data_IF_372593189861
#
_entry.id   IF_372593189861
#
_cell.length_a   1.000
_cell.length_b   1.000
_cell.length_c   1.000
_cell.angle_alpha   90.00
_cell.angle_beta   90.00
_cell.angle_gamma   90.00
#
_symmetry.space_group_name_H-M   'P 1'
#
loop_
_entity.id
_entity.type
_entity.pdbx_description
1 polymer ?
#
# COMPACT_ATOMS: atom_id res chain seq x y z
N UNK A 1 -39.48 0.35 6.39
CA UNK A 1 -39.61 -0.71 7.19
C UNK A 1 -38.34 -1.11 6.77
N UNK A 2 -37.52 -1.29 7.78
CA UNK A 2 -36.02 -1.78 7.71
C UNK A 2 -35.92 -3.37 8.09
N UNK A 3 -34.91 -4.12 6.44
CA UNK A 3 -34.95 -4.62 7.05
C UNK A 3 -34.19 -5.77 7.81
N UNK A 4 -33.95 -6.15 8.64
CA UNK A 4 -33.35 -6.30 9.63
C UNK A 4 -32.11 -7.06 9.22
N UNK A 5 -30.88 -7.32 9.06
CA UNK A 5 -29.72 -8.39 8.59
C UNK A 5 -29.67 -9.46 9.86
N UNK A 6 -30.20 -10.33 9.12
CA UNK A 6 -30.37 -11.99 9.99
C UNK A 6 -28.98 -12.11 9.92
N UNK A 7 -28.73 -12.18 11.46
CA UNK A 7 -27.11 -13.04 12.43
C UNK A 7 -27.35 -14.34 11.48
N UNK A 8 -26.69 -14.62 10.57
CA UNK A 8 -26.57 -16.02 10.36
C UNK A 8 -25.98 -16.98 11.52
N UNK A 9 -26.65 -17.77 11.75
CA UNK A 9 -26.18 -18.65 13.22
C UNK A 9 -24.87 -19.54 12.63
N UNK A 10 -24.22 -19.12 13.33
CA UNK A 10 -23.06 -20.39 12.78
C UNK A 10 -22.89 -21.02 13.22
N UNK A 11 -23.26 -22.43 12.66
CA UNK A 11 -24.12 -24.04 13.22
C UNK A 11 -22.47 -24.68 13.29
N UNK A 12 -22.25 -24.99 14.61
CA UNK A 12 -21.01 -25.63 15.27
C UNK A 12 -20.98 -27.18 14.26
N UNK A 13 -20.12 -27.44 13.84
CA UNK A 13 -20.46 -29.49 13.09
C UNK A 13 -19.16 -29.99 13.43
N UNK A 14 -19.65 -31.16 13.66
CA UNK A 14 -18.12 -32.09 13.53
C UNK A 14 -17.86 -33.11 12.44
N UNK A 15 -16.63 -33.97 12.47
CA UNK A 15 -15.97 -34.51 11.66
C UNK A 15 -17.09 -35.86 11.08
N UNK A 16 -17.50 -35.96 9.65
CA UNK A 16 -18.39 -37.00 9.92
C UNK A 16 -20.56 -36.92 9.75
N UNK A 17 -20.50 -35.32 9.98
CA UNK A 17 -21.64 -34.86 10.12
C UNK A 17 -22.28 -34.58 8.94
N UNK A 18 -23.19 -35.01 8.51
CA UNK A 18 -24.36 -34.66 7.54
C UNK A 18 -24.16 -33.18 7.25
N UNK A 19 -23.59 -32.46 6.22
CA UNK A 19 -24.22 -30.87 5.77
C UNK A 19 -25.46 -30.98 4.71
N UNK A 20 -25.71 -31.98 3.90
CA UNK A 20 -27.01 -32.34 3.05
C UNK A 20 -26.65 -32.68 1.73
N UNK A 21 -27.47 -32.71 0.70
CA UNK A 21 -27.17 -33.77 -0.60
C UNK A 21 -26.39 -32.78 -1.67
N UNK A 22 -25.86 -33.51 -2.37
CA UNK A 22 -24.81 -32.92 -3.12
C UNK A 22 -25.73 -32.59 -4.18
N UNK A 23 -26.86 -32.93 -4.72
CA UNK A 23 -27.68 -32.12 -5.83
C UNK A 23 -28.24 -30.87 -5.23
N UNK A 24 -28.01 -30.24 -3.55
CA UNK A 24 -28.23 -28.65 -3.36
C UNK A 24 -27.24 -28.28 -2.90
N UNK A 25 -26.16 -28.70 -2.80
CA UNK A 25 -24.76 -28.16 -2.14
C UNK A 25 -23.77 -28.42 -2.67
N UNK A 26 -22.91 -27.91 -3.03
CA UNK A 26 -21.15 -28.31 -3.16
C UNK A 26 -20.39 -27.80 -2.30
N UNK A 27 -19.73 -29.54 -2.02
CA UNK A 27 -18.88 -29.43 -1.44
C UNK A 27 -17.87 -28.17 -1.38
N UNK A 28 -17.15 -27.28 0.00
CA UNK A 28 -16.17 -26.31 -0.46
C UNK A 28 -15.07 -26.52 0.81
N UNK A 29 -14.04 -25.73 1.57
CA UNK A 29 -13.36 -26.31 2.15
C UNK A 29 -13.64 -26.84 3.32
N UNK A 30 -13.18 -28.00 3.86
CA UNK A 30 -13.63 -28.49 4.79
C UNK A 30 -14.61 -29.33 4.73
N UNK A 31 -15.21 -29.73 3.61
CA UNK A 31 -16.43 -30.64 3.70
C UNK A 31 -16.10 -31.53 2.07
N UNK A 32 -16.77 -32.89 1.95
CA UNK A 32 -16.68 -33.69 1.33
C UNK A 32 -18.24 -34.53 0.74
N UNK A 33 -18.01 -35.11 -0.46
CA UNK A 33 -19.21 -35.64 -1.18
C UNK A 33 -18.68 -36.89 -1.41
N UNK A 34 -19.99 -38.10 -0.53
CA UNK A 34 -19.72 -39.50 -0.39
C UNK A 34 -20.35 -39.44 -2.10
N UNK A 35 -19.62 -40.08 -3.07
CA UNK A 35 -20.37 -40.95 -3.83
C UNK A 35 -20.51 -41.59 -4.06
N UNK A 36 -20.86 -42.42 -2.50
CA UNK A 36 -22.24 -44.04 -2.24
C UNK A 36 -23.88 -43.92 -2.29
N UNK A 37 -23.74 -42.34 -1.43
CA UNK A 37 -24.90 -41.62 -1.08
C UNK A 37 -25.12 -40.35 -1.37
N UNK A 38 -24.51 -39.65 -2.67
CA UNK A 38 -25.04 -38.43 -3.30
C UNK A 38 -24.81 -37.06 -1.84
N UNK A 39 -24.41 -37.29 -0.86
CA UNK A 39 -24.18 -36.23 0.32
C UNK A 39 -22.89 -36.10 0.73
N UNK A 40 -23.29 -34.38 0.83
CA UNK A 40 -22.33 -33.41 1.56
C UNK A 40 -22.06 -34.06 3.22
N UNK A 41 -20.20 -34.48 3.96
CA UNK A 41 -20.59 -34.33 5.08
C UNK A 41 -19.06 -32.92 5.07
N UNK A 42 -19.07 -33.05 6.83
CA UNK A 42 -17.83 -32.01 7.42
C UNK A 42 -16.80 -33.24 7.53
N UNK A 43 -15.80 -32.38 6.91
CA UNK A 43 -14.34 -33.09 7.59
C UNK A 43 -13.54 -32.41 8.53
N UNK A 44 -14.54 -31.59 8.97
CA UNK A 44 -13.75 -30.68 10.31
C UNK A 44 -14.80 -30.41 11.19
N UNK A 45 -14.09 -30.01 12.81
CA UNK A 45 -14.77 -29.48 13.24
C UNK A 45 -14.46 -28.09 13.77
N UNK A 46 -15.67 -27.41 13.37
CA UNK A 46 -16.10 -26.14 13.01
C UNK A 46 -17.37 -25.63 13.09
N UNK A 47 -17.50 -23.90 12.63
CA UNK A 47 -18.09 -23.62 12.27
C UNK A 47 -19.27 -23.69 10.52
N UNK A 48 -19.92 -24.13 10.46
CA UNK A 48 -20.33 -24.07 8.83
C UNK A 48 -20.65 -22.13 8.12
N UNK A 49 -20.49 -22.32 6.90
CA UNK A 49 -20.89 -21.01 6.12
C UNK A 49 -21.32 -21.49 4.97
N UNK A 50 -22.37 -20.95 4.31
CA UNK A 50 -22.92 -21.17 3.24
C UNK A 50 -22.24 -19.84 2.02
N UNK A 51 -21.63 -20.18 0.98
CA UNK A 51 -21.07 -19.23 0.12
C UNK A 51 -22.51 -19.06 -1.17
N UNK A 52 -23.07 -18.13 -1.55
CA UNK A 52 -23.76 -17.99 -2.73
C UNK A 52 -23.15 -17.95 -3.73
N UNK A 53 -23.58 -19.18 -5.07
CA UNK A 53 -22.80 -18.95 -5.97
C UNK A 53 -22.37 -17.56 -6.93
N UNK A 54 -21.25 -17.62 -7.19
CA UNK A 54 -20.62 -16.33 -8.26
C UNK A 54 -22.07 -16.20 -9.58
N UNK A 55 -22.47 -15.17 -9.78
CA UNK A 55 -23.70 -15.16 -10.96
C UNK A 55 -23.41 -15.90 -12.23
N UNK A 56 -22.17 -15.82 -12.27
CA UNK A 56 -21.40 -16.48 -13.44
C UNK A 56 -21.63 -17.96 -14.01
N UNK A 57 -22.13 -18.57 -12.84
CA UNK A 57 -21.73 -20.42 -12.69
C UNK A 57 -22.72 -20.81 -13.42
N UNK A 58 -22.70 -21.97 -14.06
CA UNK A 58 -23.43 -22.96 -14.74
C UNK A 58 -24.36 -23.42 -13.59
N UNK A 59 -23.66 -23.63 -12.06
CA UNK A 59 -24.00 -24.19 -11.44
C UNK A 59 -24.38 -23.09 -10.21
N UNK A 60 -25.61 -23.46 -10.02
CA UNK A 60 -26.88 -22.36 -8.92
C UNK A 60 -26.27 -23.23 -7.40
N UNK A 61 -26.03 -23.69 -7.29
CA UNK A 61 -25.91 -24.50 -5.73
C UNK A 61 -24.92 -23.74 -5.23
N UNK A 62 -25.48 -23.46 -3.54
CA UNK A 62 -24.37 -22.78 -2.73
C UNK A 62 -23.24 -23.60 -2.50
N UNK A 63 -22.52 -22.74 -2.07
CA UNK A 63 -20.78 -23.92 -1.39
C UNK A 63 -20.89 -23.72 -0.08
N UNK A 64 -20.65 -25.18 0.51
CA UNK A 64 -20.87 -25.22 1.74
C UNK A 64 -19.56 -25.42 2.31
N UNK A 65 -18.84 -24.64 3.34
CA UNK A 65 -17.39 -24.78 3.60
C UNK A 65 -17.69 -24.68 5.55
N UNK A 66 -16.85 -25.62 5.84
CA UNK A 66 -16.68 -25.92 7.04
C UNK A 66 -15.28 -25.26 7.69
N UNK A 67 -14.95 -24.13 8.58
CA UNK A 67 -14.12 -23.33 9.45
C UNK A 67 -13.92 -24.06 10.54
N UNK A 68 -12.59 -24.35 10.99
CA UNK A 68 -12.23 -25.41 12.06
C UNK A 68 -11.64 -24.40 13.35
N UNK A 69 -12.21 -24.72 14.74
CA UNK A 69 -11.97 -23.97 15.85
C UNK A 69 -10.63 -23.82 16.17
N UNK A 70 -9.65 -24.78 15.96
CA UNK A 70 -8.36 -24.89 15.47
C UNK A 70 -7.93 -23.89 14.41
N UNK A 71 -8.24 -22.72 13.41
CA UNK A 71 -7.64 -22.06 12.67
C UNK A 71 -6.58 -22.90 12.38
N UNK A 72 -6.01 -23.77 11.89
CA UNK A 72 -4.53 -23.84 10.98
C UNK A 72 -4.01 -22.52 11.20
N UNK A 73 -3.28 -21.82 11.95
CA UNK A 73 -2.57 -20.19 11.45
C UNK A 73 -2.66 -19.99 10.19
N UNK A 74 -2.47 -19.17 9.83
CA UNK A 74 -2.77 -18.16 8.50
C UNK A 74 -1.84 -18.71 7.77
N UNK A 75 -2.35 -19.55 6.65
CA UNK A 75 -1.34 -20.12 5.94
C UNK A 75 -1.11 -19.44 4.51
N UNK A 76 0.14 -19.21 4.21
CA UNK A 76 0.52 -18.12 2.87
C UNK A 76 -0.38 -19.15 1.76
N UNK A 77 -1.02 -18.57 0.84
CA UNK A 77 -1.70 -18.67 -0.29
C UNK A 77 -1.05 -17.85 -1.35
N UNK A 78 -0.94 -18.52 -2.77
CA UNK A 78 -0.28 -17.59 -3.73
C UNK A 78 -1.19 -16.39 -3.78
N UNK A 79 -0.52 -14.99 -3.90
CA UNK A 79 -1.55 -14.09 -4.18
C UNK A 79 -1.57 -12.82 -2.44
N UNK A 80 -1.34 -14.08 -1.52
CA UNK A 80 -1.27 -13.16 -0.44
C UNK A 80 -0.33 -12.20 -0.23
N UNK A 81 -0.62 -11.45 0.08
CA UNK A 81 0.76 -10.09 0.90
C UNK A 81 1.13 -11.01 2.34
N UNK A 82 2.87 -11.04 2.70
CA UNK A 82 3.05 -11.35 3.96
C UNK A 82 4.17 -10.52 4.36
N UNK A 83 4.81 -10.64 5.68
CA UNK A 83 5.58 -10.30 6.36
C UNK A 83 7.04 -11.28 6.70
N UNK A 84 7.80 -10.76 6.01
CA UNK A 84 8.79 -12.24 5.95
C UNK A 84 9.89 -10.91 7.05
N UNK A 85 10.97 -11.89 8.13
CA UNK A 85 11.58 -11.69 8.41
C UNK A 85 13.03 -12.65 7.61
N UNK A 86 13.66 -11.46 6.96
CA UNK A 86 15.16 -12.30 6.43
C UNK A 86 16.09 -12.75 6.93
N UNK A 87 16.33 -13.93 6.86
CA UNK A 87 17.35 -15.40 7.80
C UNK A 87 18.67 -15.19 7.16
N UNK A 88 18.54 -14.72 5.82
CA UNK A 88 20.02 -15.06 5.27
C UNK A 88 19.92 -14.82 4.13
N UNK A 89 21.02 -14.12 2.93
CA UNK A 89 21.37 -13.12 1.62
C UNK A 89 22.33 -13.85 1.13
N UNK A 90 22.13 -14.57 -0.25
CA UNK A 90 23.02 -14.80 -0.93
C UNK A 90 22.82 -14.31 -1.97
N UNK A 91 24.41 -14.03 -2.84
CA UNK A 91 24.30 -13.43 -4.15
C UNK A 91 22.98 -13.69 -5.08
N UNK A 92 22.37 -14.50 -5.19
CA UNK A 92 21.07 -14.73 -6.19
C UNK A 92 19.46 -15.21 -5.58
N UNK A 93 19.82 -15.19 -3.77
CA UNK A 93 18.21 -15.24 -3.37
C UNK A 93 18.84 -15.02 -1.79
N UNK A 94 17.41 -13.93 -1.39
CA UNK A 94 17.46 -14.72 0.20
C UNK A 94 16.51 -15.54 0.49
N UNK A 95 16.78 -15.87 1.77
CA UNK A 95 15.99 -16.54 2.66
C UNK A 95 15.23 -15.45 4.00
N UNK A 96 14.14 -16.07 4.11
CA UNK A 96 13.20 -15.16 4.77
C UNK A 96 11.90 -16.26 5.61
N UNK A 97 12.05 -15.85 6.84
CA UNK A 97 10.83 -16.34 7.53
C UNK A 97 9.87 -15.70 7.55
N UNK A 98 8.57 -16.32 7.27
CA UNK A 98 7.12 -15.61 7.20
C UNK A 98 6.83 -15.25 8.60
N UNK A 99 6.33 -14.61 9.24
CA UNK A 99 5.82 -14.04 10.45
C UNK A 99 4.00 -13.52 10.35
N UNK A 100 4.23 -13.06 9.86
CA UNK A 100 2.81 -12.52 9.22
C UNK A 100 1.74 -12.82 7.92
N UNK A 101 1.02 -13.08 7.85
CA UNK A 101 0.67 -13.58 6.39
C UNK A 101 -1.10 -12.54 6.80
N UNK A 102 -0.91 -11.10 5.77
CA UNK A 102 -1.76 -10.26 5.57
C UNK A 102 -1.62 -9.25 7.12
N UNK A 103 -2.93 -9.40 7.79
CA UNK A 103 -2.87 -8.91 9.02
C UNK A 103 -2.58 -9.98 10.05
N UNK A 104 -2.73 -11.38 9.75
CA UNK A 104 -2.70 -12.22 11.14
C UNK A 104 -1.67 -12.86 11.14
N UNK A 105 -1.09 -13.47 12.24
CA UNK A 105 0.21 -13.50 12.64
C UNK A 105 0.06 -15.21 12.41
N UNK A 106 1.23 -15.60 12.39
CA UNK A 106 1.58 -17.21 12.23
C UNK A 106 2.30 -17.90 13.35
N UNK A 107 1.65 -18.88 13.42
CA UNK A 107 1.88 -20.10 14.72
C UNK A 107 3.43 -20.85 14.13
N UNK A 108 3.05 -20.93 12.66
CA UNK A 108 4.33 -22.09 12.48
C UNK A 108 5.04 -21.51 11.40
N UNK A 109 6.15 -22.06 11.49
CA UNK A 109 7.31 -21.68 11.15
C UNK A 109 7.63 -21.38 9.44
N UNK A 110 6.65 -20.75 8.58
CA UNK A 110 6.99 -21.15 7.16
C UNK A 110 8.71 -20.10 6.23
N UNK A 111 8.81 -21.02 5.67
CA UNK A 111 10.22 -20.58 5.04
C UNK A 111 9.78 -19.99 3.51
N UNK A 112 9.90 -18.71 3.26
CA UNK A 112 9.92 -17.97 1.79
C UNK A 112 11.21 -17.82 1.40
N UNK A 113 11.47 -17.63 -0.16
CA UNK A 113 12.86 -17.58 -1.06
C UNK A 113 12.64 -16.15 -1.70
N UNK A 114 13.08 -15.21 -1.66
CA UNK A 114 12.94 -14.03 -2.60
C UNK A 114 14.05 -14.29 -3.80
N UNK A 115 14.31 -14.58 -4.90
CA UNK A 115 15.19 -14.73 -6.02
C UNK A 115 15.54 -13.39 -6.36
N UNK A 116 16.97 -13.26 -6.70
CA UNK A 116 16.96 -11.68 -7.35
C UNK A 116 15.88 -11.58 -8.58
N UNK A 117 15.48 -12.54 -9.59
CA UNK A 117 15.04 -12.04 -10.87
C UNK A 117 13.31 -11.92 -9.85
N UNK A 118 13.15 -11.67 -8.81
CA UNK A 118 11.16 -10.90 -8.06
C UNK A 118 11.90 -10.34 -7.34
N UNK A 119 12.68 -9.65 -7.34
CA UNK A 119 12.82 -8.33 -6.10
C UNK A 119 12.87 -6.80 -7.37
N UNK A 120 12.99 -6.67 -8.69
CA UNK A 120 12.43 -5.38 -9.13
C UNK A 120 11.66 -5.89 -10.15
N UNK A 121 10.66 -5.49 -10.90
CA UNK A 121 10.27 -5.75 -12.31
C UNK A 121 10.77 -5.33 -13.06
N UNK A 122 11.84 -4.03 -12.99
CA UNK A 122 12.54 -3.37 -14.14
C UNK A 122 14.25 -3.95 -13.44
N UNK A 123 15.36 -3.87 -14.63
CA UNK A 123 16.35 -3.93 -14.39
C UNK A 123 16.79 -4.86 -13.19
N UNK A 124 16.47 -6.04 -14.02
CA UNK A 124 16.48 -7.06 -12.99
C UNK A 124 18.20 -7.73 -12.89
N UNK A 125 18.81 -7.38 -13.86
CA UNK A 125 20.27 -8.02 -14.09
C UNK A 125 21.16 -6.90 -12.84
N UNK A 126 20.69 -5.98 -12.87
CA UNK A 126 21.62 -4.58 -11.85
C UNK A 126 21.30 -5.19 -10.29
N UNK A 127 20.38 -5.67 -10.08
CA UNK A 127 19.94 -5.86 -8.70
C UNK A 127 20.76 -6.71 -7.56
N UNK A 128 21.58 -6.41 -6.68
CA UNK A 128 22.50 -6.71 -5.84
C UNK A 128 21.41 -6.98 -5.31
N UNK A 129 21.58 -8.27 -4.15
CA UNK A 129 20.74 -8.65 -2.90
C UNK A 129 21.32 -7.98 -1.86
N UNK A 130 22.72 -8.23 -1.43
CA UNK A 130 23.24 -7.61 -0.27
C UNK A 130 22.82 -5.96 -0.17
N UNK A 131 23.05 -5.31 -1.48
CA UNK A 131 22.27 -4.07 -1.09
C UNK A 131 20.59 -3.47 -0.97
N UNK A 132 19.97 -4.65 -0.95
CA UNK A 132 18.54 -4.84 -1.18
C UNK A 132 17.96 -5.31 -0.16
N UNK A 133 18.62 -6.09 0.81
CA UNK A 133 18.34 -6.69 1.90
C UNK A 133 19.53 -7.10 3.01
N UNK A 134 19.45 -7.09 3.91
CA UNK A 134 20.16 -7.32 5.01
C UNK A 134 19.34 -8.39 5.76
N UNK A 135 20.14 -9.65 6.73
CA UNK A 135 19.94 -10.42 7.59
C UNK A 135 19.50 -9.42 8.84
N UNK A 136 17.99 -9.89 9.30
CA UNK A 136 16.92 -9.21 10.25
C UNK A 136 15.80 -8.24 9.58
N UNK A 137 15.83 -8.17 8.66
CA UNK A 137 15.20 -6.93 7.95
C UNK A 137 13.82 -7.97 7.98
N UNK A 138 13.09 -6.74 8.12
CA UNK A 138 11.46 -7.16 7.65
C UNK A 138 11.13 -6.95 6.49
N UNK A 139 10.88 -7.51 5.44
CA UNK A 139 9.73 -7.21 4.21
C UNK A 139 8.94 -7.54 4.23
N UNK A 140 8.01 -6.73 3.48
CA UNK A 140 6.78 -6.83 2.92
C UNK A 140 7.08 -7.41 1.35
N UNK A 141 6.25 -9.06 1.14
CA UNK A 141 6.52 -9.90 -0.08
C UNK A 141 5.22 -10.16 -0.43
N UNK A 142 5.12 -10.70 -1.32
CA UNK A 142 3.88 -11.01 -2.32
C UNK A 142 4.13 -12.44 -1.91
N UNK A 143 3.25 -13.61 -1.91
CA UNK A 143 3.62 -15.34 -2.29
C UNK A 143 3.29 -15.28 -3.60
N UNK A 144 4.42 -16.01 -4.57
CA UNK A 144 3.56 -16.17 -6.11
C UNK A 144 3.34 -17.56 -6.09
N UNK A 145 4.35 -18.33 -5.38
CA UNK A 145 3.75 -19.79 -5.47
C UNK A 145 4.45 -20.30 -4.22
N UNK A 146 3.17 -21.81 -4.03
CA UNK A 146 4.17 -22.37 -2.77
C UNK A 146 5.35 -23.15 -2.65
N UNK A 147 6.30 -22.79 -4.17
CA UNK A 147 7.46 -23.24 -4.24
C UNK A 147 7.78 -24.88 -4.44
N UNK A 148 8.34 -25.44 -3.80
CA UNK A 148 9.16 -26.90 -3.56
C UNK A 148 8.87 -27.11 -2.26
N UNK A 149 8.61 -28.05 -1.32
CA UNK A 149 8.06 -28.67 -0.34
C UNK A 149 8.56 -27.95 0.69
N UNK A 150 9.77 -27.34 0.53
CA UNK A 150 10.74 -26.26 1.45
C UNK A 150 10.37 -25.05 2.45
N UNK A 151 10.07 -24.23 0.85
CA UNK A 151 9.70 -22.83 0.86
C UNK A 151 8.81 -22.21 -0.33
N UNK A 152 8.39 -21.31 0.01
CA UNK A 152 7.10 -20.61 -0.60
C UNK A 152 8.24 -19.43 -1.81
N UNK A 153 8.11 -19.29 -2.89
CA UNK A 153 8.71 -18.22 -3.23
C UNK A 153 8.10 -16.94 -3.45
N UNK A 154 8.77 -15.85 -3.27
CA UNK A 154 8.21 -14.52 -2.63
C UNK A 154 8.90 -13.38 -3.57
N UNK A 155 8.07 -12.50 -3.41
CA UNK A 155 8.25 -11.41 -4.78
C UNK A 155 8.32 -10.11 -3.88
N UNK A 156 9.55 -9.18 -4.11
CA UNK A 156 8.93 -7.68 -3.61
C UNK A 156 9.25 -7.01 -5.24
N UNK A 157 9.08 -7.50 -6.23
CA UNK A 157 9.03 -6.82 -7.64
C UNK A 157 8.00 -5.62 -7.87
N UNK A 158 7.12 -5.27 -6.95
CA UNK A 158 6.31 -4.15 -6.84
C UNK A 158 7.01 -2.90 -5.92
N UNK A 159 6.19 -2.02 -6.22
CA UNK A 159 6.46 -0.60 -5.67
C UNK A 159 6.20 -0.43 -3.61
N UNK A 160 5.00 -0.85 -3.48
CA UNK A 160 4.68 -1.16 -2.45
C UNK A 160 5.07 -2.36 -1.63
N UNK A 161 6.15 -2.91 -2.18
CA UNK A 161 6.49 -4.50 -1.21
C UNK A 161 8.53 -4.20 -1.58
N UNK A 162 8.51 -4.66 -0.66
CA UNK A 162 10.59 -4.55 -0.19
C UNK A 162 10.22 -4.50 1.39
N UNK A 163 11.67 -4.02 1.77
CA UNK A 163 11.86 -3.60 3.44
C UNK A 163 11.01 -2.48 3.95
N UNK A 164 10.60 -3.10 5.04
CA UNK A 164 9.39 -2.19 6.30
C UNK A 164 10.26 -1.31 6.97
N UNK A 165 11.09 -2.80 7.95
CA UNK A 165 11.73 -2.12 9.13
C UNK A 165 13.30 -2.78 9.11
N UNK A 166 14.19 -2.03 9.19
CA UNK A 166 15.30 -2.02 9.15
C UNK A 166 15.89 -1.72 10.72
N UNK A 167 17.07 -2.73 11.24
CA UNK A 167 17.80 -2.15 12.38
C UNK A 167 19.34 -1.77 12.04
N UNK A 168 19.47 -0.83 12.32
CA UNK A 168 21.38 0.20 11.89
C UNK A 168 22.24 -1.07 12.52
N UNK A 169 23.46 -0.72 12.47
CA UNK A 169 24.29 -1.34 12.90
C UNK A 169 24.41 -0.78 14.44
N UNK A 170 23.90 0.37 14.96
CA UNK A 170 23.48 1.22 16.24
C UNK A 170 22.27 0.53 17.13
N UNK A 171 21.78 -0.38 16.42
CA UNK A 171 20.88 -0.95 16.92
C UNK A 171 19.10 -0.02 17.01
N UNK A 172 19.29 1.13 16.03
CA UNK A 172 18.48 1.85 16.24
C UNK A 172 17.36 1.64 15.32
N UNK A 173 16.28 1.60 14.72
CA UNK A 173 14.82 1.73 13.75
C UNK A 173 15.33 2.56 12.54
N UNK A 174 15.90 1.89 11.26
CA UNK A 174 16.45 2.74 10.13
C UNK A 174 15.27 3.69 9.91
N UNK A 175 15.12 5.05 9.13
CA UNK A 175 13.65 5.48 8.21
C UNK A 175 14.09 5.30 7.04
N UNK A 176 12.94 5.25 6.15
CA UNK A 176 13.15 5.30 5.23
C UNK A 176 13.28 6.68 4.33
N UNK A 177 14.82 7.28 3.50
CA UNK A 177 14.75 8.88 3.15
C UNK A 177 14.89 8.57 1.26
N UNK A 178 14.72 7.53 0.74
CA UNK A 178 14.42 7.38 -0.49
C UNK A 178 13.85 5.42 -0.94
N UNK A 179 12.99 5.41 -2.31
CA UNK A 179 13.25 3.69 -2.80
C UNK A 179 14.50 2.75 -2.45
N UNK A 180 15.94 3.48 -2.41
CA UNK A 180 16.85 2.85 -2.53
C UNK A 180 17.47 2.45 -1.42
N UNK A 181 17.20 3.82 -0.10
CA UNK A 181 18.08 4.11 0.95
C UNK A 181 17.23 4.15 2.11
N UNK A 182 17.57 4.14 3.54
CA UNK A 182 17.25 4.32 4.74
C UNK A 182 18.51 4.66 5.48
N UNK A 183 18.20 5.55 6.44
CA UNK A 183 19.07 6.52 7.61
C UNK A 183 18.76 6.08 8.74
N UNK A 184 19.93 5.65 9.57
CA UNK A 184 19.87 5.46 10.90
C UNK A 184 19.85 6.95 11.91
N UNK A 185 18.84 7.51 12.86
CA UNK A 185 18.34 8.49 12.97
C UNK A 185 19.50 9.18 14.37
N UNK A 186 20.29 7.67 14.27
CA UNK A 186 20.73 8.01 15.84
C UNK A 186 22.54 8.25 15.45
N UNK A 187 22.82 7.60 14.31
CA UNK A 187 23.78 7.83 13.42
C UNK A 187 24.39 8.32 12.29
N UNK A 188 22.76 8.79 11.75
CA UNK A 188 23.10 9.72 10.47
C UNK A 188 23.27 8.56 9.27
N UNK A 189 23.90 7.76 9.52
CA UNK A 189 24.63 6.16 8.61
C UNK A 189 23.77 6.26 7.69
N UNK A 190 23.73 6.39 6.40
CA UNK A 190 22.60 5.82 5.44
C UNK A 190 22.92 4.47 4.64
N UNK A 191 22.20 3.67 4.43
CA UNK A 191 22.45 2.14 4.01
C UNK A 191 21.57 1.84 2.74
N UNK A 192 21.87 1.40 2.08
CA UNK A 192 20.88 1.00 0.98
C UNK A 192 20.25 -0.34 1.49
N UNK A 193 18.38 0.17 0.91
CA UNK A 193 17.61 -1.45 0.89
C UNK A 193 16.68 -0.82 -0.31
N UNK A 194 16.04 -1.93 -0.49
CA UNK A 194 14.90 -1.90 -1.23
C UNK A 194 13.75 -1.79 -0.47
N UNK A 195 13.29 -0.53 -0.42
CA UNK A 195 12.36 -0.03 0.28
C UNK A 195 10.96 -0.25 0.26
N UNK A 196 10.08 -0.72 0.53
CA UNK A 196 8.54 -0.77 0.62
C UNK A 196 8.01 0.52 0.40
N UNK A 197 7.33 0.78 -0.77
CA UNK A 197 6.57 2.19 -0.58
C UNK A 197 5.41 2.21 0.23
N UNK A 198 5.39 3.17 1.25
CA UNK A 198 4.30 2.54 1.81
C UNK A 198 3.02 3.57 0.84
N UNK A 199 2.02 2.64 1.00
CA UNK A 199 0.95 3.37 0.37
C UNK A 199 0.35 4.63 0.54
N UNK A 200 0.09 5.37 0.09
CA UNK A 200 0.23 6.72 -0.46
C UNK A 200 -0.57 7.04 1.30
N UNK A 201 -0.42 7.11 1.95
CA UNK A 201 -0.83 8.39 3.04
C UNK A 201 -1.34 9.27 2.58
N UNK A 202 -2.51 9.57 2.05
CA UNK A 202 -2.92 10.63 1.90
C UNK A 202 -3.13 11.52 2.26
N UNK A 203 -1.86 12.41 1.99
CA UNK A 203 -1.68 13.91 2.26
C UNK A 203 -2.72 15.10 2.75
N UNK A 204 -2.68 15.79 3.52
CA UNK A 204 -3.78 17.07 3.41
C UNK A 204 -2.39 17.77 3.96
N UNK A 205 -2.16 18.95 3.22
CA UNK A 205 -0.75 19.52 3.89
C UNK A 205 -2.24 21.10 4.10
N UNK A 206 -2.08 21.72 5.14
CA UNK A 206 -2.78 22.69 5.74
C UNK A 206 -1.44 23.87 5.81
N UNK A 207 -1.48 24.67 5.78
CA UNK A 207 -1.50 26.18 5.45
C UNK A 207 -1.65 27.28 6.60
N UNK A 208 -1.54 27.22 8.01
CA UNK A 208 -2.00 27.72 8.91
C UNK A 208 -3.23 29.20 8.77
N UNK A 209 -3.08 29.74 7.22
CA UNK A 209 -3.86 30.80 7.04
C UNK A 209 -5.12 31.00 6.81
N UNK A 210 -5.78 29.91 6.42
CA UNK A 210 -7.31 29.91 6.28
C UNK A 210 -7.57 28.62 6.06
N UNK A 211 -8.89 28.97 6.16
CA UNK A 211 -9.90 28.01 6.61
C UNK A 211 -10.99 26.87 5.66
N UNK A 212 -9.80 26.96 4.51
CA UNK A 212 -10.80 26.43 3.01
C UNK A 212 -9.49 25.28 2.60
N UNK A 213 -9.64 24.70 1.94
CA UNK A 213 -8.74 23.68 1.38
C UNK A 213 -9.31 24.33 -0.08
N UNK A 214 -7.97 24.70 -0.93
CA UNK A 214 -8.10 25.67 -1.97
C UNK A 214 -7.12 25.20 -3.69
N UNK A 215 -6.61 23.76 -3.08
CA UNK A 215 -6.09 23.46 -4.67
C UNK A 215 -5.64 21.79 -4.12
N UNK A 216 -6.47 21.17 -5.75
CA UNK A 216 -6.47 19.63 -5.96
C UNK A 216 -5.25 19.85 -6.62
N UNK A 217 -3.97 19.19 -6.64
CA UNK A 217 -2.54 19.12 -7.45
C UNK A 217 -2.89 18.09 -8.22
N UNK A 218 -2.77 18.24 -9.62
CA UNK A 218 -2.57 17.15 -10.93
C UNK A 218 -1.27 16.34 -10.64
N UNK A 219 -1.73 15.02 -11.23
CA UNK A 219 -0.56 14.08 -10.95
C UNK A 219 0.82 14.54 -11.72
N UNK A 220 1.10 15.25 -12.31
CA UNK A 220 2.32 15.69 -12.20
C UNK A 220 3.40 16.11 -10.86
N UNK A 221 2.20 16.53 -10.06
CA UNK A 221 3.27 16.86 -8.68
C UNK A 221 3.50 15.76 -8.23
N UNK A 222 2.47 14.72 -8.26
CA UNK A 222 3.00 13.38 -7.59
C UNK A 222 4.71 12.84 -8.57
N UNK A 223 5.01 13.34 -9.77
CA UNK A 223 5.89 12.98 -10.31
C UNK A 223 7.04 13.58 -9.89
N UNK A 224 6.98 15.31 -9.79
CA UNK A 224 7.91 15.64 -8.81
C UNK A 224 8.48 15.09 -6.92
N UNK A 225 7.28 15.07 -6.87
CA UNK A 225 7.30 14.15 -5.32
C UNK A 225 8.25 13.16 -5.63
N UNK A 226 8.01 12.25 -6.70
CA UNK A 226 8.78 11.08 -7.08
C UNK A 226 10.33 10.74 -8.02
N UNK A 227 10.83 12.02 -8.05
CA UNK A 227 12.12 12.14 -8.66
C UNK A 227 13.04 12.08 -7.68
N UNK A 228 13.85 10.70 -7.23
CA UNK A 228 15.24 10.92 -6.51
C UNK A 228 15.89 11.66 -7.13
N UNK A 229 16.57 12.69 -6.90
CA UNK A 229 18.36 13.19 -7.50
C UNK A 229 18.65 12.10 -8.74
N UNK A 230 18.20 12.29 -9.69
CA UNK A 230 18.95 11.21 -11.15
C UNK A 230 19.89 12.39 -11.19
N UNK A 231 21.13 11.46 -11.26
CA UNK A 231 22.58 11.99 -11.44
C UNK A 231 22.32 13.32 -13.13
N UNK A 232 23.01 14.55 -12.45
CA UNK A 232 22.77 15.79 -13.34
C UNK A 232 23.18 15.68 -14.76
N UNK A 233 23.08 14.56 -15.52
CA UNK A 233 22.96 15.52 -16.81
C UNK A 233 22.27 14.76 -17.81
N UNK A 234 21.25 14.20 -17.44
CA UNK A 234 20.14 14.17 -18.65
C UNK A 234 18.91 15.29 -18.18
N UNK A 235 19.04 16.22 -17.84
CA UNK A 235 18.13 16.92 -17.36
C UNK A 235 18.07 18.33 -18.58
N UNK A 236 19.40 18.44 -18.89
CA UNK A 236 19.57 19.46 -19.96
C UNK A 236 18.69 19.21 -21.29
N UNK A 237 18.34 17.78 -21.90
CA UNK A 237 17.61 17.69 -22.97
C UNK A 237 16.00 17.88 -22.85
N UNK A 238 15.39 17.94 -21.50
CA UNK A 238 13.97 18.18 -21.41
C UNK A 238 13.25 20.01 -21.70
N UNK A 239 14.61 20.40 -21.12
CA UNK A 239 14.23 22.17 -21.53
C UNK A 239 14.62 23.21 -22.51
N UNK A 240 14.94 22.29 -23.92
CA UNK A 240 14.72 23.10 -24.88
C UNK A 240 13.14 23.15 -25.81
N UNK A 241 12.31 23.57 -25.63
CA UNK A 241 11.26 24.49 -26.92
C UNK A 241 10.54 24.45 -25.14
N UNK A 242 10.15 26.21 -25.34
CA UNK A 242 9.99 27.38 -26.00
C UNK A 242 10.28 29.00 -25.64
N UNK A 243 11.29 29.65 -26.44
CA UNK A 243 10.84 31.20 -26.78
C UNK A 243 9.81 30.76 -27.93
N UNK A 244 9.26 32.11 -27.57
CA UNK A 244 9.19 33.67 -27.35
C UNK A 244 7.93 34.44 -27.38
N UNK A 245 7.81 35.48 -26.98
CA UNK A 245 7.19 36.53 -26.74
C UNK A 245 5.58 36.97 -27.14
N UNK A 246 4.67 37.28 -26.27
CA UNK A 246 3.63 38.42 -26.51
C UNK A 246 3.21 39.07 -25.56
N UNK A 247 3.12 40.19 -25.91
CA UNK A 247 2.51 40.79 -24.17
C UNK A 247 1.13 41.05 -24.02
N UNK A 248 0.77 41.93 -22.99
CA UNK A 248 -0.45 42.38 -22.88
C UNK A 248 -1.73 41.84 -21.70
N UNK A 249 -1.55 41.83 -20.39
CA UNK A 249 -2.79 41.35 -19.39
C UNK A 249 -2.42 41.21 -18.24
N UNK A 250 -2.39 42.65 -17.76
CA UNK A 250 -1.97 42.65 -15.91
C UNK A 250 -2.96 41.39 -15.08
N UNK A 251 -3.39 40.48 -14.77
CA UNK A 251 -4.05 40.29 -13.98
C UNK A 251 -2.84 39.56 -12.92
N UNK A 252 -2.54 40.28 -11.54
CA UNK A 252 -1.36 39.85 -10.42
C UNK A 252 -2.16 38.43 -9.97
N UNK A 253 -0.78 37.55 -10.67
CA UNK A 253 -0.83 35.74 -10.38
C UNK A 253 -0.61 35.87 -9.26
N UNK A 254 -1.46 35.65 -7.86
CA UNK A 254 -1.08 35.29 -6.93
C UNK A 254 -0.32 34.17 -6.72
N UNK A 255 1.22 33.78 -6.67
CA UNK A 255 2.09 32.75 -6.60
C UNK A 255 1.59 32.10 -4.74
N UNK A 256 1.70 31.15 -5.14
CA UNK A 256 1.17 30.23 -3.84
C UNK A 256 2.77 29.39 -3.64
N UNK A 257 2.97 28.83 -2.60
CA UNK A 257 4.33 28.39 -2.02
C UNK A 257 3.87 27.46 -0.65
N UNK A 258 4.59 26.28 -0.84
CA UNK A 258 4.24 24.97 -0.41
C UNK A 258 5.99 24.67 0.12
N UNK A 259 5.99 24.40 1.03
CA UNK A 259 7.48 23.66 1.11
C UNK A 259 7.60 21.79 0.87
N UNK A 260 9.02 21.82 0.13
CA UNK A 260 9.09 20.24 -0.38
C UNK A 260 9.31 19.17 0.84
N UNK A 261 9.52 19.61 2.46
CA UNK A 261 9.28 18.59 3.27
C UNK A 261 7.83 18.26 3.29
N UNK A 262 7.32 18.96 3.29
CA UNK A 262 5.39 18.64 3.45
C UNK A 262 5.47 18.00 2.48
N UNK A 263 5.93 18.08 0.85
CA UNK A 263 5.42 17.45 -0.46
C UNK A 263 5.77 16.31 -0.34
N UNK A 264 7.17 16.24 -0.09
CA UNK A 264 7.61 13.97 0.33
C UNK A 264 6.97 13.89 1.47
N UNK A 265 6.40 14.63 2.71
CA UNK A 265 5.49 13.70 3.68
C UNK A 265 6.78 13.15 4.49
N UNK A 266 7.93 14.10 4.73
CA UNK A 266 8.93 14.09 5.81
C UNK A 266 8.29 15.39 6.59
N UNK A 267 8.86 14.77 8.17
CA UNK A 267 8.48 15.53 9.38
C UNK A 267 9.69 16.64 9.18
N UNK A 268 9.96 17.54 8.87
CA UNK A 268 11.41 18.27 10.03
C UNK A 268 10.78 19.72 10.73
N UNK A 269 11.78 20.24 11.24
CA UNK A 269 11.39 21.05 12.52
C UNK A 269 10.03 21.83 12.26
N UNK A 270 9.75 22.03 11.11
CA UNK A 270 8.64 23.25 10.98
C UNK A 270 7.13 22.47 10.53
N UNK A 271 7.43 21.16 10.47
CA UNK A 271 6.22 20.16 10.12
C UNK A 271 5.75 19.04 10.47
N UNK A 272 4.50 19.55 11.36
CA UNK A 272 3.59 18.28 11.78
C UNK A 272 2.86 17.58 11.61
N UNK A 273 2.94 16.31 11.51
CA UNK A 273 1.91 15.26 11.11
C UNK A 273 0.98 14.83 11.72
N UNK A 274 -0.45 14.72 11.90
CA UNK A 274 -1.37 14.57 12.26
C UNK A 274 -2.02 13.51 11.55
N UNK A 275 -2.85 12.83 12.13
CA UNK A 275 -4.17 11.81 11.63
C UNK A 275 -5.84 12.47 11.54
N UNK A 276 -6.21 12.65 10.75
CA UNK A 276 -7.60 13.47 10.70
C UNK A 276 -7.95 12.46 9.93
N UNK A 277 -9.78 12.78 9.30
CA UNK A 277 -11.24 12.76 8.82
C UNK A 277 -11.45 13.64 7.94
N UNK A 278 -11.34 13.39 6.69
CA UNK A 278 -12.07 14.08 5.62
C UNK A 278 -13.59 12.86 5.04
N UNK A 279 -14.70 13.18 5.02
CA UNK A 279 -15.64 12.29 4.85
C UNK A 279 -15.92 11.09 6.15
N UNK A 280 -15.39 10.79 7.18
CA UNK A 280 -15.12 9.77 7.56
C UNK A 280 -13.72 8.85 7.31
N UNK A 281 -13.31 9.11 6.29
CA UNK A 281 -11.91 8.24 5.92
C UNK A 281 -10.89 9.21 6.54
N UNK A 282 -10.00 8.21 7.17
CA UNK A 282 -8.22 8.20 7.78
C UNK A 282 -7.53 9.53 7.18
N UNK A 283 -6.90 10.21 6.66
CA UNK A 283 -6.30 11.23 6.04
C UNK A 283 -5.33 11.44 6.99
N UNK A 284 -3.90 11.44 6.65
CA UNK A 284 -2.75 12.34 7.13
C UNK A 284 -2.79 13.64 6.77
N UNK A 285 -2.63 14.02 7.82
CA UNK A 285 -2.66 16.08 8.21
C UNK A 285 -0.81 16.13 8.17
N UNK A 286 -0.88 17.26 7.23
CA UNK A 286 0.64 18.10 7.20
C UNK A 286 0.49 19.39 7.80
N UNK A 287 1.00 19.37 8.86
CA UNK A 287 0.29 21.16 9.48
C UNK A 287 2.12 22.04 9.22
N UNK A 288 2.24 22.55 7.72
CA UNK A 288 2.74 23.65 7.30
C UNK A 288 2.93 25.06 7.84
N UNK A 289 4.01 25.71 8.70
CA UNK A 289 3.55 27.20 8.97
C UNK A 289 4.35 27.52 8.05
N UNK A 290 5.31 27.37 7.07
CA UNK A 290 5.74 28.01 5.91
C UNK A 290 4.45 27.84 4.75
N UNK A 291 3.58 27.20 4.65
CA UNK A 291 2.38 26.92 3.39
C UNK A 291 1.50 28.57 3.29
N UNK A 292 1.34 28.85 1.91
CA UNK A 292 0.51 29.71 1.94
C UNK A 292 -1.13 29.27 1.96
N UNK A 293 -1.23 28.33 1.15
CA UNK A 293 -2.47 27.84 1.18
C UNK A 293 -2.39 26.33 0.90
N UNK A 294 -4.07 25.98 1.46
CA UNK A 294 -4.31 24.26 2.00
C UNK A 294 -4.26 23.73 0.59
N UNK A 295 -3.80 22.64 0.49
CA UNK A 295 -3.55 21.56 -0.55
C UNK A 295 -3.65 19.83 -0.11
N UNK A 296 -4.44 19.53 -1.37
CA UNK A 296 -4.81 17.87 -1.20
C UNK A 296 -4.35 17.18 -2.99
N UNK A 297 -4.34 16.16 -2.75
CA UNK A 297 -3.90 15.48 -4.00
C UNK A 297 -5.06 15.15 -4.66
N UNK A 298 -4.80 15.33 -6.07
CA UNK A 298 -6.09 15.30 -6.98
C UNK A 298 -6.49 13.99 -6.48
N UNK A 299 -5.57 12.85 -6.80
CA UNK A 299 -5.97 11.20 -6.50
C UNK A 299 -6.94 11.42 -4.77
N UNK A 300 -6.35 11.66 -4.03
CA UNK A 300 -7.49 11.63 -2.76
C UNK A 300 -8.64 12.05 -2.66
N UNK A 301 -8.85 13.91 -3.59
CA UNK A 301 -9.95 14.30 -3.95
C UNK A 301 -11.00 13.82 -4.78
N UNK A 302 -10.11 13.09 -5.77
CA UNK A 302 -11.31 11.85 -6.56
C UNK A 302 -11.70 10.70 -5.58
N UNK A 303 -10.70 10.00 -5.22
CA UNK A 303 -10.79 8.83 -4.13
C UNK A 303 -12.15 9.32 -3.14
N UNK A 304 -12.29 10.41 -2.01
CA UNK A 304 -12.56 11.09 -1.31
C UNK A 304 -13.78 11.44 -1.77
N UNK A 305 -14.11 11.96 -2.99
CA UNK A 305 -15.56 12.24 -3.56
C UNK A 305 -15.75 13.58 -3.46
N UNK A 306 -14.81 14.03 -3.54
CA UNK A 306 -14.50 15.76 -3.08
C UNK A 306 -15.21 16.17 -4.27
N UNK A 307 -15.96 17.54 -4.22
CA UNK A 307 -16.70 18.70 -4.88
C UNK A 307 -15.24 19.43 -5.25
N UNK A 308 -15.16 18.73 -6.88
CA UNK A 308 -13.85 19.24 -7.33
C UNK A 308 -14.37 20.25 -8.56
N UNK A 309 -14.21 21.89 -8.96
CA UNK A 309 -14.31 22.62 -9.52
C UNK A 309 -13.42 22.65 -10.37
N UNK A 310 -13.10 22.96 -12.09
CA UNK A 310 -11.54 23.49 -12.76
C UNK A 310 -12.04 24.64 -12.52
N UNK A 311 -10.65 25.28 -12.61
CA UNK A 311 -10.56 27.09 -12.21
C UNK A 311 -9.58 27.46 -13.37
N UNK A 312 -9.10 28.71 -13.18
CA UNK A 312 -7.94 29.00 -14.54
C UNK A 312 -6.85 28.25 -14.18
N UNK A 313 -5.54 28.23 -14.62
CA UNK A 313 -4.17 28.02 -14.69
C UNK A 313 -3.68 28.54 -13.09
N UNK A 314 -3.64 28.02 -12.03
CA UNK A 314 -2.54 29.11 -11.33
C UNK A 314 -0.92 28.28 -11.19
N UNK A 315 -0.51 28.81 -10.23
CA UNK A 315 1.18 28.85 -10.31
C UNK A 315 1.50 28.43 -8.88
N UNK A 316 2.08 26.95 -8.26
CA UNK A 316 2.67 27.00 -6.97
C UNK A 316 3.85 26.80 -7.24
N UNK A 317 4.39 27.22 -6.60
CA UNK A 317 5.94 27.22 -6.43
C UNK A 317 6.37 26.35 -4.41
N UNK A 318 7.50 25.30 -5.34
CA UNK A 318 7.61 24.19 -4.00
C UNK A 318 8.88 24.63 -3.59
N UNK A 319 8.96 23.99 -2.46
CA UNK A 319 10.31 24.92 -1.44
C UNK A 319 11.70 24.72 -1.76
N UNK A 320 11.85 24.16 -3.18
CA UNK A 320 12.84 23.66 -4.35
C UNK A 320 13.03 24.43 -5.27
N UNK A 321 12.34 25.73 -5.26
CA UNK A 321 12.05 26.76 -6.20
C UNK A 321 11.41 26.77 -7.37
N UNK A 322 10.52 25.16 -7.71
CA UNK A 322 9.79 24.21 -8.81
C UNK A 322 8.82 24.98 -8.68
N UNK A 323 7.87 25.53 -10.20
CA UNK A 323 7.09 25.38 -10.52
C UNK A 323 5.86 24.44 -10.65
N UNK A 324 4.85 24.44 -10.54
CA UNK A 324 4.00 23.44 -11.17
C UNK A 324 2.39 24.03 -10.90
N UNK A 325 2.08 24.09 -11.88
CA UNK A 325 0.94 24.34 -12.47
C UNK A 325 -0.75 23.73 -11.97
N UNK A 326 -1.74 24.40 -11.74
CA UNK A 326 -3.07 23.41 -11.07
C UNK A 326 -3.93 23.77 -11.76
N UNK A 327 -4.99 23.54 -12.15
CA UNK A 327 -6.17 23.93 -12.61
C UNK A 327 -7.34 23.31 -11.69
N UNK A 328 -7.45 22.57 -10.86
CA UNK A 328 -8.40 22.42 -9.96
C UNK A 328 -8.81 22.84 -8.48
N UNK A 329 -9.63 23.27 -8.25
CA UNK A 329 -10.03 23.15 -6.46
C UNK A 329 -10.99 22.97 -5.89
N UNK A 330 -11.16 22.58 -4.99
CA UNK A 330 -12.34 21.81 -3.83
C UNK A 330 -12.36 23.06 -3.13
N UNK A 331 -13.59 22.64 -3.41
CA UNK A 331 -13.98 24.05 -1.81
C UNK A 331 -14.69 23.51 -0.74
N UNK A 332 -15.12 23.71 0.41
CA UNK A 332 -15.66 23.45 1.78
C UNK A 332 -15.31 21.97 1.91
N UNK A 333 -14.10 21.38 1.89
CA UNK A 333 -14.06 20.43 2.52
C UNK A 333 -13.70 20.37 4.34
N UNK A 334 -14.14 19.63 4.78
CA UNK A 334 -14.32 19.61 6.58
C UNK A 334 -12.83 18.72 6.70
N UNK A 335 -12.31 18.44 7.34
CA UNK A 335 -11.09 18.03 8.39
C UNK A 335 -11.79 17.56 9.65
N UNK A 336 -12.14 16.76 10.27
CA UNK A 336 -11.98 16.68 11.21
C UNK A 336 -10.64 16.04 11.97
N UNK A 337 -10.27 16.84 12.89
CA UNK A 337 -8.76 16.62 13.55
C UNK A 337 -9.26 15.77 15.16
#
# INVERSE_FOLDING_TARGET
MTKAMETETQEAVTPGQVLGKASQLKAGKGAYVSTEHDTVYASLTGFRSLTPPPSDSLDQRPTVEVTGHKAHGAVPQPGSVVFARVTKVMPRMASADIVCVDSKSVREKFTGIIRQQDVRATEIDKVDMHLSFRPGDIVRALVLSLGDARAYYLSTAKNELGVVSAESAAGGTMVPISWTEMQCPLTGQVEQRKVAKKSNQYVVLIGLKQNTIVAAFHEEFEKVIEAPNTEEEETEEFFKVAGEAADEGEQKATTMVLNMNSVVGLTGERTWKLVGKIHGHDVIVLVDSGATHNFISSKLARHLQLPIEKTNKFEVTVGNGQQVSGNEVCKGVRLDV
#
